data_IF_048453809351
#
_entry.id   IF_048453809351
#
_cell.length_a   1.000
_cell.length_b   1.000
_cell.length_c   1.000
_cell.angle_alpha   90.00
_cell.angle_beta   90.00
_cell.angle_gamma   90.00
#
_symmetry.space_group_name_H-M   'P 1'
#
loop_
_entity.id
_entity.type
_entity.pdbx_description
1 polymer ?
#
# COMPACT_ATOMS: atom_id res chain seq x y z
N UNK A 1 -17.90 -23.77 15.73
CA UNK A 1 -17.33 -23.66 14.11
C UNK A 1 -16.26 -24.73 13.78
N UNK A 2 -16.07 -25.86 13.24
CA UNK A 2 -15.08 -26.80 12.95
C UNK A 2 -14.37 -26.59 11.82
N UNK A 3 -12.80 -26.45 12.20
CA UNK A 3 -11.74 -25.84 11.48
C UNK A 3 -11.11 -26.71 10.30
N UNK A 4 -10.67 -26.34 9.53
CA UNK A 4 -9.97 -27.73 8.39
C UNK A 4 -8.37 -27.07 8.82
N UNK A 5 -7.53 -27.97 8.31
CA UNK A 5 -5.84 -27.88 8.06
C UNK A 5 -5.88 -26.79 6.79
N UNK A 6 -4.79 -26.49 7.03
CA UNK A 6 -4.50 -25.31 5.49
C UNK A 6 -2.73 -25.47 5.78
N UNK A 7 -2.71 -25.76 3.84
CA UNK A 7 -0.97 -26.02 3.85
C UNK A 7 -0.16 -24.73 4.04
N UNK A 8 0.84 -24.92 4.52
CA UNK A 8 1.32 -23.97 4.87
C UNK A 8 2.12 -22.98 4.22
N UNK A 9 2.50 -23.17 3.25
CA UNK A 9 2.73 -22.61 1.71
C UNK A 9 1.39 -21.72 1.34
N UNK A 10 0.54 -21.41 2.34
CA UNK A 10 -0.90 -21.07 1.62
C UNK A 10 -1.50 -20.30 3.11
N UNK A 11 -0.66 -20.27 4.42
CA UNK A 11 -1.06 -19.85 5.43
C UNK A 11 -0.97 -18.63 5.82
N UNK A 12 -0.34 -17.84 5.11
CA UNK A 12 -0.11 -16.37 4.80
C UNK A 12 -1.19 -16.07 3.90
N UNK A 13 -1.74 -16.19 3.55
CA UNK A 13 -3.57 -15.97 3.17
C UNK A 13 -4.85 -15.66 3.50
N UNK A 14 -4.26 -16.51 5.53
CA UNK A 14 -4.76 -16.70 6.20
C UNK A 14 -5.04 -14.59 6.97
N UNK A 15 -4.11 -14.38 6.71
CA UNK A 15 -4.11 -13.05 7.03
C UNK A 15 -4.47 -11.91 5.79
N UNK A 16 -4.81 -12.18 4.57
CA UNK A 16 -5.44 -11.63 3.50
C UNK A 16 -7.24 -11.32 4.21
N UNK A 17 -7.86 -10.23 4.26
CA UNK A 17 -7.34 -8.97 3.17
C UNK A 17 -6.96 -7.91 4.36
N UNK A 18 -5.71 -7.35 3.22
CA UNK A 18 -4.87 -6.33 3.56
C UNK A 18 -5.33 -4.86 2.60
N UNK A 19 -4.79 -3.49 2.98
CA UNK A 19 -4.95 -2.58 2.46
C UNK A 19 -3.81 -2.72 1.24
N UNK A 20 -4.17 -2.46 0.04
CA UNK A 20 -3.18 -2.24 -0.90
C UNK A 20 -2.68 -0.91 -0.89
N UNK A 21 -1.24 -0.86 -1.85
CA UNK A 21 -0.84 0.25 -1.60
C UNK A 21 0.31 0.06 -3.29
N UNK A 22 0.58 1.07 -3.52
CA UNK A 22 1.57 1.02 -5.18
C UNK A 22 2.80 1.72 -4.45
N UNK A 23 3.70 0.86 -4.54
CA UNK A 23 5.38 1.00 -3.81
C UNK A 23 5.79 1.88 -5.48
N UNK A 24 6.17 3.12 -5.48
CA UNK A 24 7.42 3.41 -5.98
C UNK A 24 8.26 3.57 -5.83
N UNK A 25 9.48 3.28 -6.64
CA UNK A 25 11.05 3.64 -6.58
C UNK A 25 11.80 4.05 -8.17
N UNK A 26 12.60 4.64 -7.65
CA UNK A 26 13.60 5.10 -9.06
C UNK A 26 14.74 5.20 -8.66
N UNK A 27 15.65 4.52 -9.55
CA UNK A 27 17.00 4.67 -10.02
C UNK A 27 17.15 5.02 -11.61
N UNK A 28 18.42 5.69 -11.46
CA UNK A 28 19.23 6.57 -12.74
C UNK A 28 17.90 7.24 -13.73
N UNK A 29 17.04 7.65 -13.05
CA UNK A 29 16.15 8.46 -13.88
C UNK A 29 14.87 7.52 -14.42
N UNK A 30 15.22 6.31 -14.24
CA UNK A 30 13.91 5.18 -14.44
C UNK A 30 12.88 5.04 -13.33
N UNK A 31 11.76 5.73 -13.46
CA UNK A 31 10.62 5.36 -12.31
C UNK A 31 9.71 3.74 -12.39
N UNK A 32 9.75 3.22 -11.44
CA UNK A 32 9.01 1.87 -11.46
C UNK A 32 7.95 1.85 -10.15
N UNK A 33 7.22 1.12 -10.48
CA UNK A 33 5.73 0.67 -9.52
C UNK A 33 5.66 -0.31 -9.46
N UNK A 34 4.84 -1.16 -8.53
CA UNK A 34 4.06 -2.19 -7.91
C UNK A 34 3.28 -2.29 -6.96
N UNK A 35 2.33 -2.87 -7.11
CA UNK A 35 1.01 -3.43 -6.15
C UNK A 35 2.06 -4.20 -4.76
N UNK A 36 1.31 -3.77 -3.91
CA UNK A 36 1.97 -4.37 -2.68
C UNK A 36 0.73 -4.53 -1.63
N UNK A 37 0.37 -5.57 -1.20
CA UNK A 37 -0.95 -5.42 -0.14
C UNK A 37 0.02 -6.15 1.64
N UNK A 38 1.61 -6.25 1.32
CA UNK A 38 2.57 -6.74 2.57
C UNK A 38 2.73 -5.78 3.13
N UNK A 39 2.33 -4.36 3.77
CA UNK A 39 2.29 -3.19 4.08
C UNK A 39 2.17 -3.01 5.27
N UNK A 40 2.98 -2.42 6.21
CA UNK A 40 1.87 -1.90 7.68
C UNK A 40 2.48 -0.79 8.41
N UNK A 41 2.11 -0.30 9.19
CA UNK A 41 3.01 0.95 10.21
C UNK A 41 3.89 0.19 11.11
N UNK A 42 4.70 0.97 11.74
CA UNK A 42 5.82 0.21 12.11
C UNK A 42 5.99 1.09 14.20
N UNK A 43 6.20 2.26 14.11
CA UNK A 43 6.14 3.13 15.13
C UNK A 43 5.47 4.23 14.55
N UNK A 44 5.54 5.07 15.77
CA UNK A 44 4.91 6.49 15.91
C UNK A 44 6.08 7.59 16.02
N UNK A 45 6.74 7.44 16.43
CA UNK A 45 7.96 7.80 16.78
C UNK A 45 9.48 6.77 16.70
N UNK A 46 9.80 7.12 15.86
CA UNK A 46 9.94 8.22 14.64
C UNK A 46 8.46 7.12 13.77
N UNK A 47 8.05 8.42 12.77
CA UNK A 47 7.20 7.41 11.59
C UNK A 47 7.85 6.21 11.33
N UNK A 48 7.84 5.01 11.37
CA UNK A 48 7.95 4.02 10.52
C UNK A 48 7.08 3.64 9.92
N UNK A 49 6.85 2.40 8.13
CA UNK A 49 6.41 1.93 7.67
C UNK A 49 7.19 1.07 7.14
N UNK A 50 6.83 -0.67 7.36
CA UNK A 50 7.25 -1.44 6.52
C UNK A 50 6.48 -2.09 5.64
N UNK A 51 7.57 -2.67 4.51
CA UNK A 51 6.79 -3.28 2.76
C UNK A 51 7.79 -4.24 2.78
N UNK A 52 7.47 -5.35 2.51
CA UNK A 52 7.23 -7.06 2.17
C UNK A 52 7.63 -6.90 0.46
N UNK A 53 8.46 -6.85 -0.13
CA UNK A 53 9.11 -6.80 -1.48
C UNK A 53 10.05 -8.50 -1.65
N UNK A 54 9.42 -9.23 -2.79
CA UNK A 54 10.15 -9.96 -3.40
C UNK A 54 11.35 -9.72 -3.55
N UNK A 55 12.72 -10.48 -3.36
CA UNK A 55 13.73 -10.23 -3.78
C UNK A 55 14.19 -10.44 -5.71
N UNK A 56 13.47 -10.93 -5.80
CA UNK A 56 13.79 -11.40 -7.20
C UNK A 56 12.39 -9.60 -8.01
N UNK A 57 12.02 -8.84 -8.03
CA UNK A 57 11.47 -7.50 -8.07
C UNK A 57 12.41 -6.16 -8.48
N UNK A 58 12.06 -5.79 -9.37
CA UNK A 58 12.96 -4.46 -9.81
C UNK A 58 12.73 -3.26 -9.22
N UNK A 59 11.88 -3.38 -8.20
CA UNK A 59 11.19 -2.64 -6.82
C UNK A 59 12.04 -3.11 -5.91
N UNK A 60 12.82 -4.02 -5.25
CA UNK A 60 13.79 -4.34 -4.83
C UNK A 60 15.04 -3.45 -4.70
N UNK A 61 15.50 -3.86 -6.00
CA UNK A 61 16.90 -3.36 -6.34
C UNK A 61 16.98 -2.22 -6.36
N UNK A 62 15.69 -0.98 -6.92
CA UNK A 62 15.42 -0.13 -7.41
C UNK A 62 16.15 1.05 -5.17
N UNK A 63 14.97 -0.17 -4.84
CA UNK A 63 15.07 0.88 -3.58
C UNK A 63 16.20 0.35 -2.37
N UNK A 64 17.35 -1.11 -2.51
CA UNK A 64 18.25 -1.01 -2.31
C UNK A 64 19.60 0.05 -2.66
N UNK A 65 19.64 -0.02 -3.90
CA UNK A 65 20.34 1.24 -4.67
C UNK A 65 20.16 2.69 -4.18
N UNK A 66 18.88 2.90 -3.86
CA UNK A 66 18.88 4.70 -3.89
C UNK A 66 18.45 4.89 -2.23
N UNK A 67 18.12 3.89 -1.06
CA UNK A 67 17.68 4.23 -0.13
C UNK A 67 16.49 5.03 0.03
N UNK A 68 15.54 5.06 -1.07
CA UNK A 68 14.15 5.66 -0.52
C UNK A 68 13.15 4.48 -1.57
N UNK A 69 12.00 4.68 -1.43
CA UNK A 69 10.65 4.77 -1.97
C UNK A 69 9.24 5.58 -1.64
N UNK A 70 8.03 5.51 -2.15
CA UNK A 70 6.95 5.93 -1.74
C UNK A 70 5.99 4.68 -1.82
N UNK A 71 5.06 5.16 -0.40
CA UNK A 71 4.26 4.72 -0.81
C UNK A 71 2.70 5.13 -0.95
N UNK A 72 2.08 4.85 -1.67
CA UNK A 72 0.54 5.85 -2.50
C UNK A 72 -0.57 4.69 -1.93
N UNK A 73 -1.49 5.37 -1.74
CA UNK A 73 -2.90 4.86 -1.42
C UNK A 73 -3.81 4.96 -2.91
N UNK A 74 -3.77 3.77 -3.37
CA UNK A 74 -4.84 4.17 -4.27
C UNK A 74 -6.32 3.95 -3.92
N UNK A 75 -7.16 4.74 -4.56
CA UNK A 75 -8.53 4.70 -4.49
C UNK A 75 -8.86 3.27 -5.24
N UNK A 76 -10.10 2.92 -5.16
CA UNK A 76 -10.95 1.68 -5.71
C UNK A 76 -11.13 2.21 -7.56
N UNK A 77 -11.17 3.55 -7.68
CA UNK A 77 -11.56 4.06 -9.42
C UNK A 77 -10.53 3.46 -10.01
N UNK A 78 -8.95 3.45 -9.25
CA UNK A 78 -7.63 3.15 -10.20
C UNK A 78 -7.84 1.48 -9.62
N UNK A 79 -8.48 0.76 -9.54
CA UNK A 79 -8.23 -0.82 -9.41
C UNK A 79 -7.72 -1.45 -10.71
N UNK A 80 -8.11 -1.17 -11.82
CA UNK A 80 -7.39 -1.64 -13.16
C UNK A 80 -5.94 -1.24 -13.12
N UNK A 81 -5.46 0.06 -12.93
CA UNK A 81 -4.18 -0.36 -12.73
C UNK A 81 -3.61 -0.61 -12.20
N UNK A 82 -4.12 -0.42 -10.61
CA UNK A 82 -3.13 -1.81 -9.53
C UNK A 82 -3.30 -2.88 -9.85
N UNK A 83 -4.15 -3.57 -10.46
CA UNK A 83 -4.14 -4.80 -11.23
C UNK A 83 -2.81 -4.68 -12.19
N UNK A 84 -2.94 -4.13 -12.97
CA UNK A 84 -1.69 -3.92 -13.74
C UNK A 84 -0.29 -3.45 -13.23
N UNK A 85 -0.29 -2.69 -12.49
CA UNK A 85 1.18 -2.44 -11.81
C UNK A 85 1.53 -3.52 -10.95
N UNK A 86 0.61 -4.94 -10.02
CA UNK A 86 0.73 -5.77 -9.39
C UNK A 86 1.37 -6.78 -10.55
N UNK A 87 0.59 -7.26 -11.82
CA UNK A 87 1.20 -8.59 -12.72
C UNK A 87 2.19 -7.95 -13.91
N UNK A 88 2.31 -7.02 -14.10
CA UNK A 88 3.55 -6.53 -15.24
C UNK A 88 4.41 -6.30 -14.50
N UNK A 89 6.12 -6.93 -14.65
CA UNK A 89 6.97 -6.54 -13.97
C UNK A 89 7.45 -5.56 -15.10
N UNK A 90 8.10 -4.65 -13.91
CA UNK A 90 8.77 -3.47 -14.76
C UNK A 90 10.12 -3.54 -16.12
N UNK A 91 10.53 -4.57 -15.73
CA UNK A 91 11.24 -5.39 -16.91
C UNK A 91 10.98 -5.31 -17.97
N UNK A 92 10.00 -5.89 -18.19
CA UNK A 92 8.90 -5.39 -19.09
C UNK A 92 8.46 -4.73 -20.27
N UNK A 93 8.86 -3.43 -19.67
CA UNK A 93 8.33 -2.36 -20.31
C UNK A 93 9.67 -0.93 -20.37
N UNK A 94 8.99 -0.14 -20.72
CA UNK A 94 9.59 1.12 -20.66
C UNK A 94 9.66 1.72 -19.69
N UNK A 95 8.43 2.30 -19.57
CA UNK A 95 7.82 3.39 -18.44
C UNK A 95 6.68 2.44 -17.77
N UNK A 96 6.85 2.32 -16.51
CA UNK A 96 5.72 1.49 -16.57
C UNK A 96 4.30 2.52 -15.66
N UNK A 97 4.73 3.59 -15.29
CA UNK A 97 4.04 4.61 -14.67
C UNK A 97 2.71 5.02 -15.90
N UNK A 98 4.13 5.52 -17.06
CA UNK A 98 2.88 6.08 -18.47
C UNK A 98 2.24 4.27 -19.14
N UNK A 99 2.37 3.48 -19.29
CA UNK A 99 1.81 2.09 -19.14
C UNK A 99 0.70 1.83 -18.03
N UNK A 100 0.39 2.10 -16.97
CA UNK A 100 -0.43 2.01 -15.98
C UNK A 100 -1.65 3.23 -16.64
N UNK A 101 -0.98 4.63 -17.45
CA UNK A 101 -1.81 5.73 -17.23
C UNK A 101 -1.94 6.48 -15.83
N UNK A 102 -0.80 6.39 -15.41
CA UNK A 102 -0.27 6.59 -13.62
C UNK A 102 0.61 8.05 -14.00
N UNK A 103 -0.04 9.50 -13.25
CA UNK A 103 1.24 10.46 -13.64
C UNK A 103 2.24 10.49 -12.64
N UNK A 104 3.42 10.10 -12.52
CA UNK A 104 4.12 10.49 -11.51
C UNK A 104 4.59 12.04 -11.04
N UNK A 105 4.31 12.23 -9.86
CA UNK A 105 4.36 14.07 -9.08
C UNK A 105 6.17 13.81 -8.70
N UNK A 106 7.10 14.47 -9.20
CA UNK A 106 8.29 14.78 -7.94
C UNK A 106 7.93 14.79 -6.19
N UNK A 107 9.06 13.83 -5.88
CA UNK A 107 9.21 13.73 -4.57
C UNK A 107 9.58 15.32 -3.91
N UNK A 108 9.14 15.23 -2.73
CA UNK A 108 9.88 16.67 -2.16
C UNK A 108 10.80 16.29 -1.01
N UNK A 109 10.96 15.35 -0.53
CA UNK A 109 11.71 14.75 0.37
C UNK A 109 12.70 13.61 0.19
N UNK A 110 12.49 12.78 -0.97
CA UNK A 110 13.20 11.74 -1.81
C UNK A 110 13.03 11.60 -3.16
N UNK A 111 14.04 11.47 -3.93
CA UNK A 111 13.95 11.48 -5.30
C UNK A 111 13.66 10.36 -6.29
N UNK A 112 12.28 9.93 -5.51
CA UNK A 112 11.33 9.04 -6.13
C UNK A 112 9.76 9.98 -6.06
N UNK A 113 8.90 9.42 -7.20
CA UNK A 113 7.94 10.31 -7.36
C UNK A 113 6.95 9.69 -6.58
N UNK A 114 5.60 10.22 -5.99
CA UNK A 114 4.72 10.22 -6.01
C UNK A 114 3.49 10.04 -6.98
N UNK A 115 2.31 9.49 -6.86
CA UNK A 115 1.54 8.89 -7.70
C UNK A 115 0.15 10.37 -7.78
N UNK A 116 0.02 10.84 -8.50
CA UNK A 116 -0.58 11.99 -8.48
C UNK A 116 -2.37 11.23 -8.37
N UNK A 117 -2.78 10.29 -8.84
CA UNK A 117 -4.28 10.18 -8.66
C UNK A 117 -3.95 9.28 -7.76
N UNK A 118 -3.77 9.16 -6.37
CA UNK A 118 -3.80 8.26 -5.20
C UNK A 118 -4.29 9.56 -4.36
N UNK A 119 -5.05 8.25 -3.72
CA UNK A 119 -5.45 9.43 -2.42
C UNK A 119 -4.28 10.05 -1.36
N UNK A 120 -3.69 9.46 -0.87
CA UNK A 120 -2.71 9.25 0.10
C UNK A 120 -1.05 9.23 -0.98
N UNK A 121 0.00 9.97 -0.01
CA UNK A 121 1.38 9.47 -0.09
C UNK A 121 1.92 9.69 0.71
N UNK A 122 2.62 9.24 1.06
CA UNK A 122 4.26 8.90 1.80
C UNK A 122 5.51 9.11 1.48
N UNK A 123 6.62 9.82 1.89
CA UNK A 123 7.70 9.75 0.89
C UNK A 123 8.71 9.22 2.22
N UNK A 124 9.35 7.98 1.84
CA UNK A 124 10.46 7.06 2.83
C UNK A 124 11.54 7.13 2.04
N UNK A 125 12.75 7.18 3.49
CA UNK A 125 13.93 7.05 3.29
C UNK A 125 14.22 5.64 4.14
N UNK A 126 15.11 4.64 3.54
CA UNK A 126 15.11 2.97 4.33
C UNK A 126 15.83 3.41 5.61
N UNK A 127 14.70 3.35 6.37
CA UNK A 127 15.78 3.23 8.14
C UNK A 127 16.49 1.91 8.13
N UNK A 128 15.85 1.07 7.51
CA UNK A 128 16.88 -0.55 7.70
C UNK A 128 15.94 -1.59 6.76
N UNK A 129 16.91 -2.37 6.78
CA UNK A 129 16.54 -3.60 5.48
C UNK A 129 16.41 -5.40 5.96
N UNK A 130 15.72 -5.91 6.61
CA UNK A 130 15.70 -7.13 7.04
C UNK A 130 15.21 -8.33 5.79
N UNK A 131 16.10 -9.29 5.74
CA UNK A 131 16.09 -10.14 5.50
C UNK A 131 14.67 -11.28 5.85
N UNK A 132 13.40 -11.62 5.06
CA UNK A 132 12.88 -12.07 5.18
C UNK A 132 12.35 -13.18 4.46
N UNK A 133 13.73 -14.18 3.94
CA UNK A 133 13.63 -14.80 3.43
C UNK A 133 13.68 -14.89 1.64
N UNK A 134 12.10 -15.13 0.97
CA UNK A 134 11.95 -14.80 -0.41
C UNK A 134 11.89 -12.79 -0.45
N UNK A 135 11.91 -12.31 0.14
CA UNK A 135 11.50 -11.06 0.35
C UNK A 135 12.44 -10.12 1.35
N UNK A 136 13.04 -8.71 0.80
CA UNK A 136 13.31 -7.98 1.88
C UNK A 136 12.36 -7.05 2.41
N UNK A 137 12.09 -7.29 3.79
CA UNK A 137 11.54 -6.16 4.29
C UNK A 137 11.84 -5.07 4.50
N UNK A 138 11.96 -3.96 3.63
CA UNK A 138 12.38 -2.53 4.18
C UNK A 138 11.47 -1.68 5.37
N UNK A 139 12.22 -1.01 6.11
CA UNK A 139 11.42 -0.52 6.57
C UNK A 139 12.09 1.22 6.66
N UNK A 140 11.34 1.54 6.19
CA UNK A 140 10.77 3.34 5.90
C UNK A 140 11.06 4.34 6.95
N UNK A 141 11.37 5.38 7.08
CA UNK A 141 11.26 6.34 7.97
C UNK A 141 10.62 7.62 7.15
N UNK A 142 9.33 7.67 7.50
CA UNK A 142 8.33 8.64 6.66
C UNK A 142 8.26 10.52 6.71
N UNK A 143 9.22 10.66 5.67
CA UNK A 143 9.71 11.61 6.06
C UNK A 143 8.81 13.27 5.22
N UNK A 144 7.98 12.91 5.17
CA UNK A 144 6.85 13.33 4.24
C UNK A 144 5.30 12.66 4.25
N UNK A 145 4.45 13.07 4.17
CA UNK A 145 3.29 12.54 4.32
C UNK A 145 2.21 13.42 3.61
N UNK A 146 1.18 13.59 2.43
CA UNK A 146 -0.08 13.74 2.17
C UNK A 146 -0.97 12.94 2.18
N UNK A 147 -2.44 13.70 1.95
CA UNK A 147 -3.49 13.19 1.79
C UNK A 147 -4.77 13.78 1.17
N UNK A 148 -5.75 13.02 0.29
CA UNK A 148 -7.02 13.78 -0.02
C UNK A 148 -7.87 14.23 0.91
N UNK A 149 -9.17 14.95 0.85
CA UNK A 149 -9.96 15.00 1.71
C UNK A 149 -10.60 14.10 2.38
N UNK A 150 -10.63 12.65 1.76
CA UNK A 150 -11.26 11.29 2.18
C UNK A 150 -10.72 11.10 3.57
N UNK A 151 -9.34 11.49 3.88
CA UNK A 151 -8.82 11.46 5.40
C UNK A 151 -9.08 12.75 5.96
N UNK A 152 -9.23 12.22 7.34
CA UNK A 152 -9.63 13.58 8.50
C UNK A 152 -9.01 12.56 9.58
N UNK A 153 -8.25 12.35 10.09
CA UNK A 153 -7.56 11.31 10.79
C UNK A 153 -7.81 9.88 10.66
N UNK A 154 -8.72 9.92 9.73
CA UNK A 154 -9.15 8.08 9.54
C UNK A 154 -9.94 8.77 7.98
N UNK A 155 -9.54 7.44 7.47
CA UNK A 155 -10.56 7.48 6.41
C UNK A 155 -12.16 7.41 5.86
N UNK A 156 -12.33 8.46 5.49
CA UNK A 156 -14.08 8.82 5.55
C UNK A 156 -14.46 7.76 4.42
N UNK A 157 -15.06 7.01 4.57
CA UNK A 157 -15.85 6.32 3.54
C UNK A 157 -17.43 7.03 2.95
N UNK A 158 -17.34 7.81 2.58
CA UNK A 158 -18.14 9.01 1.63
C UNK A 158 -19.02 7.66 0.51
N UNK A 159 -19.85 8.33 -0.07
CA UNK A 159 -21.37 8.20 -1.09
C UNK A 159 -19.81 7.60 -2.65
N UNK A 160 -18.74 8.35 -2.61
CA UNK A 160 -18.32 7.67 -3.62
C UNK A 160 -16.95 6.58 -3.63
N UNK A 161 -17.59 4.86 -4.36
CA UNK A 161 -16.77 3.92 -3.84
C UNK A 161 -15.52 4.80 -4.83
N UNK A 162 -15.21 5.11 -5.54
CA UNK A 162 -13.89 5.28 -6.17
C UNK A 162 -12.87 6.04 -5.12
N UNK A 163 -12.91 6.30 -4.21
CA UNK A 163 -12.72 7.44 -3.24
C UNK A 163 -11.88 5.67 -2.00
N UNK A 164 -11.93 4.83 -2.12
CA UNK A 164 -12.38 3.94 -1.04
C UNK A 164 -10.87 3.49 -1.24
N UNK A 165 -10.00 3.17 -0.21
CA UNK A 165 -8.45 2.16 0.22
C UNK A 165 -8.94 0.85 -0.74
N UNK A 166 -8.15 0.10 -1.62
CA UNK A 166 -8.34 -1.03 -2.11
C UNK A 166 -8.12 -2.29 -1.28
N UNK A 167 -8.77 -3.37 -0.87
CA UNK A 167 -8.40 -4.11 -0.07
C UNK A 167 -7.90 -5.49 -1.09
N UNK A 168 -7.24 -6.17 -0.95
CA UNK A 168 -7.15 -7.78 -2.03
C UNK A 168 -7.36 -8.80 -1.05
N UNK A 169 -7.61 -10.05 -1.42
CA UNK A 169 -8.36 -10.82 -0.81
C UNK A 169 -7.06 -12.14 -1.47
N UNK A 170 -6.38 -12.01 -2.61
CA UNK A 170 -5.58 -12.56 -3.22
C UNK A 170 -5.81 -13.11 -4.29
N UNK A 171 -5.02 -13.44 -5.33
CA UNK A 171 -5.36 -13.61 -6.68
C UNK A 171 -5.73 -12.04 -7.83
N UNK A 172 -6.58 -12.38 -8.23
CA UNK A 172 -7.11 -11.28 -8.68
C UNK A 172 -8.31 -10.41 -8.03
N UNK A 173 -8.53 -11.07 -7.00
CA UNK A 173 -9.60 -10.96 -6.70
C UNK A 173 -9.43 -9.78 -5.62
N UNK A 174 -10.73 -8.59 -5.34
CA UNK A 174 -10.51 -7.56 -4.39
C UNK A 174 -11.58 -7.68 -3.95
N UNK A 175 -11.73 -6.79 -2.46
CA UNK A 175 -12.78 -5.84 -2.07
C UNK A 175 -12.93 -4.66 -1.03
N UNK A 176 -13.92 -4.23 -1.28
CA UNK A 176 -14.39 -2.69 -0.84
C UNK A 176 -14.83 -2.98 0.25
N UNK A 177 -14.26 -1.56 1.75
CA UNK A 177 -14.54 -1.84 2.72
C UNK A 177 -16.48 -1.93 3.12
N UNK A 178 -16.94 -2.29 3.75
CA UNK A 178 -18.23 -2.49 3.93
C UNK A 178 -18.71 -0.91 4.97
N UNK A 179 -19.87 -0.84 5.59
CA UNK A 179 -19.93 0.17 6.59
C UNK A 179 -19.31 0.33 7.15
N UNK A 180 -18.86 1.77 7.75
CA UNK A 180 -18.30 2.03 8.86
C UNK A 180 -18.89 2.39 10.31
N UNK A 181 -18.28 1.68 11.20
CA UNK A 181 -19.39 1.84 12.78
C UNK A 181 -17.96 2.47 13.12
N UNK A 182 -18.57 3.17 14.54
CA UNK A 182 -18.27 3.49 15.56
C UNK A 182 -18.13 2.51 17.02
N UNK A 183 -17.63 1.76 17.67
CA UNK A 183 -17.62 1.24 18.98
C UNK A 183 -17.11 2.56 20.28
N UNK A 184 -18.60 3.02 20.83
CA UNK A 184 -18.18 3.23 22.41
C UNK A 184 -18.47 2.72 23.51
N UNK A 185 -17.64 3.03 24.30
CA UNK A 185 -17.58 2.35 25.96
C UNK A 185 -19.70 2.59 26.48
N UNK A 186 -20.45 1.96 26.88
CA UNK A 186 -21.37 1.73 27.74
C UNK A 186 -21.37 0.80 28.58
N UNK A 187 -22.59 0.74 29.60
CA UNK A 187 -22.85 0.45 30.65
C UNK A 187 -22.69 -1.21 30.78
N UNK A 188 -21.60 -1.52 31.75
CA UNK A 188 -21.55 -3.26 30.86
C UNK A 188 -20.86 -3.68 30.01
N UNK A 189 -20.47 -3.10 29.01
CA UNK A 189 -19.69 -3.29 27.49
C UNK A 189 -19.43 -2.22 27.01
N UNK A 190 -19.88 -2.52 25.41
CA UNK A 190 -19.40 -1.38 24.46
C UNK A 190 -21.06 -1.72 23.82
N UNK A 191 -21.22 -0.28 23.08
CA UNK A 191 -22.34 -0.26 21.82
C UNK A 191 -21.23 0.07 20.66
N UNK A 192 -22.03 -0.84 19.45
CA UNK A 192 -21.46 -0.54 18.20
C UNK A 192 -22.39 0.43 17.51
N UNK A 193 -22.24 1.76 16.63
CA UNK A 193 -23.05 2.61 15.90
C UNK A 193 -22.36 2.64 14.29
N UNK A 194 -23.38 2.66 13.65
CA UNK A 194 -22.90 3.14 12.06
C UNK A 194 -22.51 4.49 12.17
N UNK A 195 -21.23 4.39 11.34
CA UNK A 195 -21.36 6.08 11.18
C UNK A 195 -21.65 6.69 10.16
N UNK A 196 -22.41 7.75 10.55
CA UNK A 196 -23.18 8.46 9.44
C UNK A 196 -22.34 9.00 8.31
N UNK A 197 -22.01 9.01 6.81
CA UNK A 197 -21.30 9.52 5.71
C UNK A 197 -20.81 10.90 6.06
#
# INVERSE_FOLDING_TARGET
MEKKEVALAEAYRLLTPGMVVLIASQRDGRNNVMTASWQMPVSKEPPLVAVAVAKKHLTAEYIQATGAFTVNVPGFGLLPKVHFCGTISGRKVKDKLEEAGLTPVPGKKVPVPLIKECLAGLECRVWNTYDGGDHYIFVGEVVRAEASEAFDGFWRLKDNQDEYPVHHLGGPHYYLPGPSVSVTPKDGGFEVTPLKP
#
